data_IF_079150337596
#
_entry.id   IF_079150337596
#
_cell.length_a   1.000
_cell.length_b   1.000
_cell.length_c   1.000
_cell.angle_alpha   90.00
_cell.angle_beta   90.00
_cell.angle_gamma   90.00
#
_symmetry.space_group_name_H-M   'P 1'
#
loop_
_entity.id
_entity.type
_entity.pdbx_description
1 polymer ?
#
# COMPACT_ATOMS: atom_id res chain seq x y z
N UNK A 1 -36.85 -38.00 35.62
CA UNK A 1 -37.02 -38.44 34.03
C UNK A 1 -36.01 -37.32 33.12
N UNK A 2 -35.30 -37.51 32.17
CA UNK A 2 -34.24 -36.87 32.10
C UNK A 2 -35.29 -36.26 30.71
N UNK A 3 -35.34 -35.29 30.48
CA UNK A 3 -35.69 -34.44 28.99
C UNK A 3 -35.38 -32.85 29.14
N UNK A 4 -34.23 -32.92 28.63
CA UNK A 4 -33.70 -31.33 28.41
C UNK A 4 -32.85 -31.82 28.05
N UNK A 5 -31.98 -32.26 27.02
CA UNK A 5 -30.77 -32.33 26.05
C UNK A 5 -31.35 -32.17 24.58
N UNK A 6 -32.60 -32.64 23.98
CA UNK A 6 -32.54 -32.48 22.91
C UNK A 6 -33.26 -31.21 21.45
N UNK A 7 -33.47 -30.39 21.90
CA UNK A 7 -33.41 -29.14 21.67
C UNK A 7 -32.38 -28.46 20.19
N UNK A 8 -31.38 -28.02 20.87
CA UNK A 8 -30.54 -27.17 20.50
C UNK A 8 -29.57 -28.26 19.58
N UNK A 9 -29.38 -29.32 19.80
CA UNK A 9 -28.72 -30.42 18.56
C UNK A 9 -29.27 -30.50 17.63
N UNK A 10 -30.55 -30.33 17.38
CA UNK A 10 -31.11 -30.74 15.84
C UNK A 10 -31.16 -29.40 15.22
N UNK A 11 -30.65 -28.17 15.75
CA UNK A 11 -30.60 -26.79 14.93
C UNK A 11 -29.56 -26.93 14.79
N UNK A 12 -27.96 -27.80 14.94
CA UNK A 12 -26.81 -27.65 14.41
C UNK A 12 -26.11 -28.56 14.07
N UNK A 13 -27.21 -29.51 13.77
CA UNK A 13 -27.40 -30.43 13.09
C UNK A 13 -28.30 -30.46 11.40
N UNK A 14 -29.49 -29.50 11.55
CA UNK A 14 -29.61 -28.53 10.85
C UNK A 14 -29.36 -28.05 9.51
N UNK A 15 -29.59 -28.73 8.32
CA UNK A 15 -28.57 -28.39 6.67
C UNK A 15 -28.83 -27.14 6.76
N UNK A 16 -29.89 -26.49 7.27
CA UNK A 16 -30.29 -24.47 6.72
C UNK A 16 -28.42 -24.43 7.69
N UNK A 17 -28.49 -24.67 9.17
CA UNK A 17 -27.19 -24.14 10.00
C UNK A 17 -25.81 -24.53 9.45
N UNK A 18 -25.69 -25.57 8.56
CA UNK A 18 -24.21 -25.63 7.82
C UNK A 18 -24.50 -24.99 6.73
N UNK A 19 -25.22 -24.82 5.69
CA UNK A 19 -25.30 -23.92 4.75
C UNK A 19 -25.05 -22.46 4.93
N UNK A 20 -25.42 -22.16 6.40
CA UNK A 20 -25.05 -20.43 6.82
C UNK A 20 -23.79 -20.28 7.23
N UNK A 21 -23.18 -21.55 8.01
CA UNK A 21 -21.98 -21.74 8.49
C UNK A 21 -21.08 -21.43 7.17
N UNK A 22 -21.06 -22.09 6.15
CA UNK A 22 -20.48 -22.32 4.84
C UNK A 22 -20.82 -21.03 4.52
N UNK A 23 -21.35 -20.57 3.89
CA UNK A 23 -21.15 -18.85 3.46
C UNK A 23 -20.76 -17.71 4.72
N UNK A 24 -20.78 -18.17 6.13
CA UNK A 24 -20.37 -16.94 6.52
C UNK A 24 -18.86 -17.20 6.19
N UNK A 25 -18.19 -18.70 6.32
CA UNK A 25 -16.94 -19.22 6.21
C UNK A 25 -16.16 -18.37 5.29
N UNK A 26 -17.00 -18.36 3.92
CA UNK A 26 -16.50 -17.98 2.41
C UNK A 26 -16.56 -16.89 2.70
N UNK A 27 -17.63 -15.47 3.03
CA UNK A 27 -17.29 -14.45 3.51
C UNK A 27 -16.71 -13.72 3.92
N UNK A 28 -15.65 -14.60 5.14
CA UNK A 28 -14.89 -13.94 6.32
C UNK A 28 -13.56 -14.51 5.06
N UNK A 29 -13.56 -15.50 4.10
CA UNK A 29 -12.42 -15.95 3.08
C UNK A 29 -12.29 -14.89 1.70
N UNK A 30 -13.13 -14.72 1.36
CA UNK A 30 -13.00 -12.92 0.91
C UNK A 30 -12.52 -12.26 1.39
N UNK A 31 -13.40 -11.98 2.47
CA UNK A 31 -12.92 -10.25 2.72
C UNK A 31 -11.14 -10.57 3.15
N UNK A 32 -10.53 -12.05 3.47
CA UNK A 32 -9.50 -12.39 4.11
C UNK A 32 -8.12 -12.26 3.16
N UNK A 33 -8.82 -12.82 1.76
CA UNK A 33 -7.99 -13.05 1.04
C UNK A 33 -8.19 -12.08 -0.43
N UNK A 34 -9.39 -12.05 -0.64
CA UNK A 34 -9.81 -10.46 -1.62
C UNK A 34 -9.63 -9.34 -1.15
N UNK A 35 -9.55 -8.87 0.06
CA UNK A 35 -9.44 -7.46 0.25
C UNK A 35 -8.16 -6.98 -0.59
N UNK A 36 -7.93 -6.04 -1.69
CA UNK A 36 -6.83 -6.26 -2.68
C UNK A 36 -6.11 -5.45 -1.14
N UNK A 37 -4.73 -6.37 -1.28
CA UNK A 37 -3.31 -5.75 -1.04
C UNK A 37 -3.43 -3.99 -1.47
N UNK A 38 -3.53 -2.65 -0.71
CA UNK A 38 -3.16 -1.75 -1.32
C UNK A 38 -1.78 -1.70 -1.82
N UNK A 39 -1.00 -2.36 -3.21
CA UNK A 39 0.00 -1.76 -3.51
C UNK A 39 0.72 -0.65 -3.19
N UNK A 40 0.91 -0.18 -2.01
CA UNK A 40 1.55 0.96 -2.13
C UNK A 40 2.18 1.47 -3.75
N UNK A 41 1.61 2.91 -3.84
CA UNK A 41 1.60 3.16 -5.14
C UNK A 41 3.70 3.63 -5.12
N UNK A 42 4.17 3.03 -6.11
CA UNK A 42 6.01 3.54 -6.40
C UNK A 42 5.84 5.04 -5.57
N UNK A 43 5.29 6.15 -5.55
CA UNK A 43 5.33 7.51 -4.94
C UNK A 43 5.48 7.33 -3.91
N UNK A 44 4.36 6.67 -2.87
CA UNK A 44 4.37 6.19 -1.57
C UNK A 44 5.49 5.63 -1.11
N UNK A 45 6.55 4.73 -1.70
CA UNK A 45 7.60 4.36 -1.66
C UNK A 45 8.78 5.36 -1.17
N UNK A 46 8.48 6.28 -2.08
CA UNK A 46 9.95 7.04 -2.74
C UNK A 46 9.06 8.14 -1.82
N UNK A 47 8.47 8.91 -1.30
CA UNK A 47 7.63 9.69 -0.08
C UNK A 47 8.58 8.45 1.26
N UNK A 48 7.78 7.71 1.59
CA UNK A 48 8.57 6.88 2.40
C UNK A 48 9.83 6.80 2.90
N UNK A 49 10.85 6.47 1.40
CA UNK A 49 12.17 6.44 1.56
C UNK A 49 13.29 8.06 2.15
N UNK A 50 12.44 9.42 0.89
CA UNK A 50 12.43 10.84 1.73
C UNK A 50 12.42 10.84 2.96
N UNK A 51 11.38 10.23 3.92
CA UNK A 51 10.84 10.60 5.14
C UNK A 51 12.13 10.16 6.00
N UNK A 52 12.56 8.57 5.64
CA UNK A 52 13.36 8.11 6.28
C UNK A 52 14.95 8.70 6.59
N UNK A 53 15.20 9.35 5.18
CA UNK A 53 16.28 10.34 5.23
C UNK A 53 16.69 11.44 6.26
N UNK A 54 15.17 11.99 6.43
CA UNK A 54 15.16 12.89 6.59
C UNK A 54 15.31 12.97 8.12
N UNK A 55 14.42 11.69 8.26
CA UNK A 55 14.63 11.69 10.14
C UNK A 55 15.80 11.32 10.30
N UNK A 56 16.70 10.29 9.47
CA UNK A 56 18.21 10.17 9.95
C UNK A 56 19.30 11.66 9.64
N UNK A 57 18.70 12.65 9.48
CA UNK A 57 19.36 14.13 9.75
C UNK A 57 20.60 13.60 8.41
N UNK A 58 19.66 13.22 6.96
CA UNK A 58 20.66 13.17 6.01
C UNK A 58 20.59 14.01 4.95
N UNK A 59 18.93 15.42 5.07
CA UNK A 59 18.62 16.23 4.59
C UNK A 59 18.67 17.13 5.63
N UNK A 60 18.62 18.43 5.20
CA UNK A 60 17.84 19.21 5.78
C UNK A 60 16.41 19.95 5.29
N UNK A 61 15.98 20.85 6.24
CA UNK A 61 14.32 21.13 5.85
C UNK A 61 14.24 21.51 4.73
N UNK A 62 15.07 22.43 4.16
CA UNK A 62 14.94 22.81 2.94
C UNK A 62 15.59 22.12 1.80
N UNK A 63 16.27 20.86 1.97
CA UNK A 63 16.37 20.25 0.90
C UNK A 63 15.15 19.18 0.94
N UNK A 64 14.52 18.73 2.01
CA UNK A 64 13.58 17.61 2.17
C UNK A 64 12.09 18.81 1.30
N UNK A 65 11.86 19.67 1.81
CA UNK A 65 10.51 20.57 1.30
C UNK A 65 11.16 20.54 -0.57
N UNK A 66 12.51 21.13 -0.72
CA UNK A 66 12.68 21.01 -2.22
C UNK A 66 12.20 19.46 -3.10
N UNK A 67 13.04 18.92 -2.30
CA UNK A 67 12.70 17.11 -3.47
C UNK A 67 11.56 16.91 -3.25
N UNK A 68 10.42 16.85 -2.11
CA UNK A 68 9.52 17.01 -1.65
C UNK A 68 8.48 17.42 -3.28
N UNK A 69 8.80 19.12 -3.51
CA UNK A 69 7.97 19.27 -4.29
C UNK A 69 7.76 19.28 -5.52
N UNK A 70 9.45 18.59 -6.13
CA UNK A 70 9.07 18.31 -7.15
C UNK A 70 8.75 16.72 -7.58
N UNK A 71 9.20 15.74 -6.53
CA UNK A 71 8.61 14.88 -6.32
C UNK A 71 7.14 14.66 -6.60
N UNK A 72 6.53 15.95 -6.09
CA UNK A 72 4.72 15.66 -6.02
C UNK A 72 4.06 16.92 -7.47
N UNK A 73 4.57 17.30 -7.90
CA UNK A 73 4.52 18.01 -9.06
C UNK A 73 4.50 17.09 -10.01
N UNK A 74 5.80 16.43 -10.37
CA UNK A 74 5.82 15.29 -11.59
C UNK A 74 4.65 13.59 -11.34
N UNK A 75 3.27 13.91 -12.41
CA UNK A 75 2.55 13.03 -11.91
C UNK A 75 2.63 12.02 -13.24
N UNK A 76 3.83 11.81 -13.38
CA UNK A 76 4.26 10.83 -14.44
C UNK A 76 4.37 9.39 -13.74
N UNK A 77 3.88 8.75 -14.55
CA UNK A 77 3.97 6.99 -13.76
C UNK A 77 4.47 6.78 -15.11
N UNK A 78 5.44 6.57 -15.87
CA UNK A 78 6.70 6.11 -16.34
C UNK A 78 7.57 5.48 -15.79
N UNK A 79 7.62 4.06 -16.29
CA UNK A 79 8.56 3.45 -15.17
C UNK A 79 10.23 3.80 -15.00
N UNK A 80 10.76 4.89 -16.32
CA UNK A 80 12.04 5.49 -16.85
C UNK A 80 12.17 7.00 -15.65
N UNK A 81 10.57 7.58 -15.31
CA UNK A 81 10.16 8.44 -14.58
C UNK A 81 10.20 8.02 -13.29
N UNK A 82 9.79 6.72 -12.57
CA UNK A 82 9.60 6.52 -11.26
C UNK A 82 11.30 6.31 -10.79
N UNK A 83 12.18 5.37 -11.57
CA UNK A 83 13.54 5.09 -11.41
C UNK A 83 14.46 6.59 -11.45
N UNK A 84 14.29 7.51 -12.09
CA UNK A 84 14.68 8.57 -11.71
C UNK A 84 14.31 9.41 -10.41
N UNK A 85 12.98 9.42 -10.08
CA UNK A 85 12.48 10.00 -9.30
C UNK A 85 13.53 9.06 -7.59
N UNK A 86 13.70 8.01 -8.13
CA UNK A 86 14.13 7.35 -7.49
C UNK A 86 15.20 7.29 -6.48
N UNK A 87 15.77 7.85 -7.77
CA UNK A 87 17.63 8.20 -7.65
C UNK A 87 17.18 9.47 -7.24
N UNK A 88 16.89 10.57 -7.48
CA UNK A 88 16.38 11.69 -6.88
C UNK A 88 16.11 11.75 -5.56
N UNK A 89 15.39 10.90 -5.22
CA UNK A 89 15.10 11.01 -3.51
C UNK A 89 16.00 10.26 -2.69
N UNK A 90 17.01 9.44 -3.51
CA UNK A 90 18.17 8.83 -2.53
C UNK A 90 19.53 9.76 -2.63
N UNK A 91 19.04 11.12 -3.40
CA UNK A 91 20.10 11.98 -3.87
C UNK A 91 21.26 11.67 -4.38
N UNK A 92 21.28 10.73 -5.46
CA UNK A 92 22.02 10.40 -5.82
C UNK A 92 22.32 11.52 -7.31
N UNK A 93 21.47 12.47 -7.48
CA UNK A 93 21.13 13.61 -8.44
C UNK A 93 20.88 14.74 -7.83
N UNK A 94 21.31 15.97 -8.50
CA UNK A 94 21.15 17.24 -7.92
C UNK A 94 19.38 17.67 -8.69
N UNK A 95 18.86 18.49 -8.51
CA UNK A 95 17.32 19.36 -8.52
C UNK A 95 17.96 19.79 -10.27
N UNK A 96 19.07 19.99 -10.84
CA UNK A 96 19.24 20.24 -11.90
C UNK A 96 19.30 19.00 -12.97
N UNK A 97 19.97 18.50 -12.87
CA UNK A 97 20.35 17.08 -13.24
C UNK A 97 18.45 16.17 -13.21
N UNK A 98 18.39 16.07 -12.16
CA UNK A 98 16.94 15.38 -12.56
C UNK A 98 16.03 16.37 -13.27
N UNK A 99 15.25 17.37 -13.62
CA UNK A 99 15.03 18.31 -14.64
C UNK A 99 15.76 17.89 -16.00
N UNK A 100 16.81 17.91 -16.23
CA UNK A 100 17.47 17.68 -17.24
C UNK A 100 17.65 15.82 -17.77
N UNK A 101 17.44 15.32 -16.98
CA UNK A 101 17.09 14.28 -17.19
C UNK A 101 15.51 13.76 -18.11
N UNK A 102 14.71 14.51 -16.95
CA UNK A 102 13.24 14.32 -16.61
C UNK A 102 12.93 14.59 -18.58
N UNK A 103 13.44 16.37 -19.38
CA UNK A 103 13.15 16.87 -19.98
C UNK A 103 13.39 15.93 -21.07
N UNK A 104 14.61 14.87 -20.93
CA UNK A 104 15.06 14.26 -22.25
C UNK A 104 14.61 12.91 -22.48
N UNK A 105 13.60 12.29 -21.40
CA UNK A 105 12.84 11.20 -21.35
C UNK A 105 11.45 11.43 -21.66
N UNK A 106 11.15 12.79 -21.66
CA UNK A 106 9.70 13.36 -22.01
C UNK A 106 9.35 13.69 -23.65
#
# INVERSE_FOLDING_TARGET
MKFEHYGGVNLIYSQFFTVGILLLAITVFYLVFLTPQKNKSEHDRILDLLKVRYANNELSDSQYYEVKSILEDENSDSPAISVLKERYARGNLSSVEFIKMRNTII
#
